data_IF_263854939970
#
_entry.id   IF_263854939970
#
_cell.length_a   1.000
_cell.length_b   1.000
_cell.length_c   1.000
_cell.angle_alpha   90.00
_cell.angle_beta   90.00
_cell.angle_gamma   90.00
#
_symmetry.space_group_name_H-M   'P 1'
#
loop_
_entity.id
_entity.type
_entity.pdbx_description
1 polymer ?
#
# COMPACT_ATOMS: atom_id res chain seq x y z
N UNK A 1 17.22 -41.82 6.52
CA UNK A 1 15.32 -41.79 7.23
C UNK A 1 14.90 -41.24 6.34
N UNK A 2 13.67 -41.34 5.85
CA UNK A 2 12.69 -40.47 4.59
C UNK A 2 11.71 -40.06 5.26
N UNK A 3 11.20 -39.12 4.56
CA UNK A 3 10.35 -38.43 5.47
C UNK A 3 9.02 -38.68 6.45
N UNK A 4 8.81 -40.27 5.41
CA UNK A 4 7.67 -41.14 5.46
C UNK A 4 7.67 -42.09 6.56
N UNK A 5 9.06 -42.60 6.76
CA UNK A 5 9.97 -42.84 8.24
C UNK A 5 9.95 -42.11 9.33
N UNK A 6 9.78 -40.88 9.37
CA UNK A 6 9.65 -39.98 10.01
C UNK A 6 8.23 -39.62 10.53
N UNK A 7 7.59 -39.69 9.74
CA UNK A 7 5.91 -39.25 9.02
C UNK A 7 5.32 -40.41 10.62
N UNK A 8 5.93 -42.01 9.97
CA UNK A 8 5.76 -43.16 10.57
C UNK A 8 5.83 -43.16 12.44
N UNK A 9 6.78 -42.94 12.53
CA UNK A 9 7.86 -43.04 13.79
C UNK A 9 7.25 -41.74 14.98
N UNK A 10 6.72 -41.18 14.28
CA UNK A 10 6.09 -39.86 15.59
C UNK A 10 4.52 -39.34 15.46
N UNK A 11 4.21 -40.39 14.41
CA UNK A 11 2.64 -39.74 14.50
C UNK A 11 2.11 -38.62 13.52
N UNK A 12 3.09 -38.20 12.65
CA UNK A 12 3.25 -36.57 12.55
C UNK A 12 2.71 -36.38 10.45
N UNK A 13 1.73 -35.93 10.30
CA UNK A 13 1.88 -36.02 8.75
C UNK A 13 2.41 -35.84 8.00
N UNK A 14 2.81 -36.96 7.01
CA UNK A 14 3.96 -36.56 6.12
C UNK A 14 3.85 -35.13 5.17
N UNK A 15 3.02 -34.38 5.20
CA UNK A 15 2.66 -32.84 4.55
C UNK A 15 3.65 -32.15 5.68
N UNK A 16 3.45 -32.47 6.98
CA UNK A 16 4.36 -31.44 7.86
C UNK A 16 5.71 -31.51 7.83
N UNK A 17 6.12 -32.90 8.05
CA UNK A 17 7.41 -33.17 7.90
C UNK A 17 7.98 -32.68 6.41
N UNK A 18 7.78 -32.88 5.03
CA UNK A 18 7.86 -32.11 3.80
C UNK A 18 7.77 -30.74 4.26
N UNK A 19 6.88 -30.05 4.65
CA UNK A 19 7.01 -28.57 4.81
C UNK A 19 8.31 -28.27 5.54
N UNK A 20 8.13 -28.88 6.77
CA UNK A 20 9.39 -28.50 7.38
C UNK A 20 10.49 -28.68 7.01
N UNK A 21 10.74 -29.65 6.37
CA UNK A 21 12.05 -29.92 5.56
C UNK A 21 11.87 -29.29 4.20
N UNK A 22 11.55 -28.80 3.41
CA UNK A 22 11.79 -27.65 2.81
C UNK A 22 11.52 -26.37 3.27
N UNK A 23 11.36 -25.76 4.56
CA UNK A 23 11.27 -24.92 5.17
C UNK A 23 12.60 -24.50 5.16
N UNK A 24 13.25 -25.83 6.00
CA UNK A 24 14.81 -25.85 6.77
C UNK A 24 16.16 -25.69 5.79
N UNK A 25 15.52 -26.12 4.56
CA UNK A 25 16.58 -26.01 3.40
C UNK A 25 16.64 -24.76 2.76
N UNK A 26 15.19 -24.15 2.35
CA UNK A 26 15.36 -22.84 1.54
C UNK A 26 15.12 -21.64 2.73
N UNK A 27 15.19 -21.81 3.71
CA UNK A 27 14.97 -20.49 5.00
C UNK A 27 17.17 -20.33 5.22
N UNK A 28 17.47 -19.62 5.00
CA UNK A 28 18.61 -19.84 5.84
C UNK A 28 18.66 -19.03 7.49
N UNK A 29 18.45 -20.17 8.69
CA UNK A 29 18.04 -19.17 9.73
C UNK A 29 18.89 -18.08 10.27
N UNK A 30 18.14 -17.34 11.47
CA UNK A 30 19.49 -16.29 11.51
C UNK A 30 19.67 -16.52 13.04
N UNK A 31 20.44 -16.10 13.39
CA UNK A 31 21.32 -16.20 15.00
C UNK A 31 20.59 -16.63 15.85
N UNK A 32 18.90 -16.63 15.99
CA UNK A 32 18.16 -17.08 17.07
C UNK A 32 17.12 -18.32 16.58
N UNK A 33 17.53 -18.57 15.32
CA UNK A 33 16.62 -19.94 14.79
C UNK A 33 15.55 -20.14 14.33
N UNK A 34 15.04 -18.89 13.85
CA UNK A 34 14.25 -18.05 13.23
C UNK A 34 14.67 -18.60 11.75
N UNK A 35 13.26 -18.78 11.30
CA UNK A 35 13.68 -18.42 9.37
C UNK A 35 13.98 -16.89 9.27
N UNK A 36 14.39 -16.57 8.13
CA UNK A 36 14.60 -15.23 7.77
C UNK A 36 13.62 -15.07 6.84
N UNK A 37 13.06 -13.65 6.90
CA UNK A 37 12.26 -13.36 5.81
C UNK A 37 13.36 -13.21 4.65
N UNK A 38 12.11 -13.87 3.78
CA UNK A 38 12.56 -13.28 2.42
C UNK A 38 12.72 -12.50 1.80
N UNK A 39 13.93 -11.43 1.78
CA UNK A 39 14.39 -10.17 1.83
C UNK A 39 14.32 -9.87 -0.29
N UNK A 40 13.95 -9.14 -0.81
CA UNK A 40 13.87 -8.84 -2.00
C UNK A 40 14.58 -7.78 -2.32
N UNK A 41 15.71 -7.28 -3.34
CA UNK A 41 16.48 -5.97 -3.50
C UNK A 41 15.44 -4.99 -3.88
N UNK A 42 15.20 -3.61 -3.59
CA UNK A 42 14.34 -2.64 -3.87
C UNK A 42 13.72 -2.45 -5.10
N UNK A 43 14.93 -3.12 -6.41
CA UNK A 43 14.79 -2.52 -7.95
C UNK A 43 13.92 -3.65 -8.44
N UNK A 44 13.44 -5.02 -7.49
CA UNK A 44 12.84 -5.88 -8.05
C UNK A 44 11.46 -5.55 -7.41
N UNK A 45 11.07 -4.97 -6.21
CA UNK A 45 9.84 -4.12 -5.96
C UNK A 45 9.21 -3.66 -6.97
N UNK A 46 10.35 -2.49 -6.93
CA UNK A 46 10.01 -1.58 -8.16
C UNK A 46 9.43 -2.08 -10.12
N UNK A 47 10.44 -3.01 -10.04
CA UNK A 47 10.11 -3.34 -11.93
C UNK A 47 9.18 -4.27 -11.68
N UNK A 48 8.64 -5.12 -10.52
CA UNK A 48 7.16 -5.95 -10.51
C UNK A 48 6.21 -5.27 -10.35
N UNK A 49 5.98 -3.92 -9.36
CA UNK A 49 5.26 -3.10 -9.33
C UNK A 49 4.80 -2.59 -10.61
N UNK A 50 5.83 -1.91 -11.32
CA UNK A 50 5.52 -0.96 -12.99
C UNK A 50 4.95 -2.10 -14.04
N UNK A 51 5.72 -3.29 -13.72
CA UNK A 51 5.55 -4.68 -15.34
C UNK A 51 3.72 -4.51 -14.58
N UNK A 52 3.26 -4.78 -13.55
CA UNK A 52 1.59 -4.54 -12.90
C UNK A 52 0.93 -3.72 -13.61
N UNK A 53 1.36 -2.39 -13.50
CA UNK A 53 0.85 -1.22 -13.97
C UNK A 53 0.61 -1.19 -15.49
N UNK A 54 2.05 -1.73 -16.11
CA UNK A 54 1.98 -2.19 -17.44
C UNK A 54 0.85 -3.14 -17.95
N UNK A 55 0.29 -3.40 -17.24
CA UNK A 55 -0.93 -4.43 -17.66
C UNK A 55 -0.34 -6.01 -17.49
N UNK A 56 0.74 -6.53 -17.67
CA UNK A 56 1.49 -7.95 -17.30
C UNK A 56 1.08 -8.54 -16.21
N UNK A 57 0.99 -9.84 -16.24
CA UNK A 57 -0.03 -10.82 -15.54
C UNK A 57 0.45 -10.94 -14.13
N UNK A 58 -0.14 -11.33 -13.16
CA UNK A 58 0.14 -10.97 -11.99
C UNK A 58 1.05 -12.59 -11.72
N UNK A 59 0.55 -13.43 -12.40
CA UNK A 59 1.27 -15.21 -12.74
C UNK A 59 2.55 -15.20 -13.49
N UNK A 60 2.58 -14.14 -14.56
CA UNK A 60 4.14 -14.13 -15.40
C UNK A 60 4.66 -13.16 -14.61
N UNK A 61 4.63 -12.72 -13.75
CA UNK A 61 5.64 -11.09 -13.31
C UNK A 61 5.90 -12.14 -11.50
N UNK A 62 5.12 -13.34 -11.25
CA UNK A 62 5.54 -14.19 -10.22
C UNK A 62 7.07 -15.07 -10.39
N UNK A 63 6.68 -15.76 -11.45
CA UNK A 63 7.58 -16.41 -12.59
C UNK A 63 8.75 -15.69 -12.54
N UNK A 64 8.26 -14.75 -13.29
CA UNK A 64 9.27 -13.78 -14.09
C UNK A 64 10.80 -13.57 -13.00
N UNK A 65 10.57 -12.98 -11.90
CA UNK A 65 11.13 -12.32 -10.92
C UNK A 65 11.36 -13.24 -9.53
N UNK A 66 10.71 -14.77 -9.58
CA UNK A 66 10.34 -15.80 -8.44
C UNK A 66 9.74 -14.52 -6.86
N UNK A 67 8.98 -14.26 -6.89
CA UNK A 67 8.38 -13.25 -6.10
C UNK A 67 6.88 -14.04 -5.50
N UNK A 68 6.46 -14.29 -4.71
CA UNK A 68 5.55 -14.79 -3.76
C UNK A 68 4.47 -14.33 -3.88
N UNK A 69 2.84 -14.18 -4.06
CA UNK A 69 1.69 -13.67 -4.58
C UNK A 69 1.36 -12.36 -3.27
N UNK A 70 1.97 -13.00 -2.09
CA UNK A 70 1.60 -11.61 -1.35
C UNK A 70 2.90 -10.78 -0.83
N UNK A 71 3.54 -10.78 -1.57
CA UNK A 71 4.79 -9.71 -1.66
C UNK A 71 4.19 -8.81 -2.78
N UNK A 72 3.68 -9.46 -3.88
CA UNK A 72 3.45 -8.60 -5.47
C UNK A 72 2.29 -7.85 -4.54
N UNK A 73 1.44 -8.44 -4.19
CA UNK A 73 -0.13 -8.06 -3.64
C UNK A 73 0.54 -6.85 -2.69
N UNK A 74 0.64 -6.54 -1.74
CA UNK A 74 1.42 -5.77 -0.79
C UNK A 74 2.37 -4.42 -1.19
N UNK A 75 3.25 -4.69 -2.28
CA UNK A 75 4.01 -4.02 -2.98
C UNK A 75 3.39 -3.16 -4.33
N UNK A 76 1.99 -3.69 -4.69
CA UNK A 76 1.32 -2.81 -5.26
C UNK A 76 0.21 -1.86 -4.29
N UNK A 77 -0.13 -2.84 -3.33
CA UNK A 77 -0.97 -1.67 -2.33
C UNK A 77 -0.05 -0.41 -1.70
N UNK A 78 1.42 -0.84 -1.52
CA UNK A 78 2.14 0.48 -0.91
C UNK A 78 2.29 1.39 -1.93
N UNK A 79 2.36 0.94 -3.25
CA UNK A 79 2.16 2.15 -4.40
C UNK A 79 1.09 2.70 -4.78
N UNK A 80 -0.14 2.38 -4.51
CA UNK A 80 -1.39 2.99 -4.56
C UNK A 80 -1.47 3.64 -3.47
N UNK A 81 -1.61 3.96 -2.02
CA UNK A 81 -1.27 4.40 -0.86
C UNK A 81 -0.21 5.90 -0.93
N UNK A 82 0.88 5.20 -1.81
CA UNK A 82 2.12 6.74 -1.56
C UNK A 82 1.36 7.37 -2.87
N UNK A 83 0.71 6.95 -3.77
CA UNK A 83 0.08 7.81 -5.13
C UNK A 83 -0.80 9.02 -4.49
N UNK A 84 -1.72 8.06 -3.62
CA UNK A 84 -2.89 8.51 -3.08
C UNK A 84 -2.88 9.66 -2.36
N UNK A 85 -1.44 9.86 -1.09
CA UNK A 85 -0.77 10.49 -0.15
C UNK A 85 -0.16 11.95 -1.21
N UNK A 86 0.30 11.38 -2.42
CA UNK A 86 0.50 12.71 -2.97
C UNK A 86 -0.16 13.31 -3.67
N UNK A 87 -1.45 12.94 -4.34
CA UNK A 87 -2.69 13.55 -4.47
C UNK A 87 -2.59 14.56 -3.16
N UNK A 88 -2.91 14.03 -2.08
CA UNK A 88 -3.86 14.54 -1.05
C UNK A 88 -3.16 15.55 -0.64
N UNK A 89 -1.59 15.72 -0.79
CA UNK A 89 -0.71 16.59 -0.41
C UNK A 89 -0.52 17.76 -1.12
N UNK A 90 -0.75 17.21 -3.03
CA UNK A 90 -1.00 18.41 -4.03
C UNK A 90 -2.20 19.63 -3.91
N UNK A 91 -3.51 18.58 -3.48
CA UNK A 91 -4.49 19.15 -3.15
C UNK A 91 -4.78 19.91 -1.88
N UNK A 92 -3.82 19.51 -0.82
CA UNK A 92 -3.74 20.58 -0.15
C UNK A 92 -3.16 21.62 0.23
N UNK A 93 -2.00 21.71 -1.06
CA UNK A 93 -1.15 22.72 -1.80
C UNK A 93 -1.74 23.45 -2.05
N UNK A 94 -2.70 23.07 -3.27
CA UNK A 94 -3.37 23.87 -4.02
C UNK A 94 -4.32 24.83 -3.45
N UNK A 95 -4.69 24.26 -2.13
CA UNK A 95 -5.86 25.04 -0.97
C UNK A 95 -5.33 25.91 -0.37
N UNK A 96 -3.97 25.85 -0.17
CA UNK A 96 -3.10 26.92 0.46
C UNK A 96 -2.61 27.83 -0.58
N UNK A 97 -2.33 27.72 -1.34
CA UNK A 97 -2.02 28.83 -2.32
C UNK A 97 -3.34 29.26 -2.76
N UNK A 98 -4.58 28.93 -3.00
CA UNK A 98 -5.74 29.34 -3.35
C UNK A 98 -5.86 30.99 -2.07
N UNK A 99 -5.82 32.17 -3.07
CA UNK A 99 -6.04 33.59 -2.89
C UNK A 99 -7.30 33.61 -1.87
N UNK A 100 -8.60 32.58 -2.07
CA UNK A 100 -9.28 32.72 -1.45
C UNK A 100 -9.62 31.99 -0.64
N UNK A 101 -9.19 31.84 0.45
CA UNK A 101 -9.25 31.35 1.95
C UNK A 101 -10.71 31.79 2.10
N UNK A 102 -11.94 30.79 1.75
CA UNK A 102 -13.24 30.76 2.10
C UNK A 102 -13.18 30.39 3.46
N UNK A 103 -13.45 31.84 4.20
CA UNK A 103 -13.55 32.13 5.82
C UNK A 103 -15.30 31.70 5.66
N UNK A 104 -15.61 29.92 5.44
CA UNK A 104 -17.26 29.60 5.76
C UNK A 104 -17.47 30.39 7.39
N UNK A 105 -17.54 31.40 7.79
CA UNK A 105 -18.48 31.85 8.59
C UNK A 105 -20.09 31.59 9.38
N UNK A 106 -20.16 30.55 10.57
CA UNK A 106 -21.58 30.20 10.68
C UNK A 106 -21.67 30.93 11.69
N UNK A 107 -22.90 32.03 12.11
CA UNK A 107 -23.41 32.56 13.31
C UNK A 107 -24.68 32.34 13.39
N UNK A 108 -24.54 31.79 14.42
CA UNK A 108 -26.31 31.43 14.94
C UNK A 108 -27.35 30.37 13.72
N UNK A 109 -26.20 29.36 13.01
CA UNK A 109 -26.78 28.34 12.21
C UNK A 109 -27.13 29.12 11.03
N UNK A 110 -26.86 30.71 10.59
CA UNK A 110 -27.07 31.00 9.32
C UNK A 110 -25.50 31.37 8.74
N UNK A 111 -25.05 31.17 7.33
CA UNK A 111 -24.11 30.90 6.57
C UNK A 111 -23.81 32.60 6.08
N UNK A 112 -22.81 33.50 6.72
CA UNK A 112 -22.29 34.74 5.85
C UNK A 112 -21.83 34.43 4.27
N UNK A 113 -22.35 35.11 3.69
CA UNK A 113 -22.49 35.37 1.99
C UNK A 113 -21.88 36.76 2.21
N UNK A 114 -20.39 37.80 1.09
CA UNK A 114 -20.46 39.02 0.94
C UNK A 114 -20.61 38.48 -0.59
N UNK A 115 -20.88 39.85 -0.81
CA UNK A 115 -21.33 40.19 -2.45
C UNK A 115 -21.17 41.43 -2.85
N UNK A 116 -20.26 40.91 -4.15
CA UNK A 116 -19.56 42.40 -4.61
C UNK A 116 -20.39 42.78 -5.60
N UNK A 117 -21.08 44.27 -5.42
CA UNK A 117 -21.61 44.48 -6.93
C UNK A 117 -20.66 45.26 -7.74
N UNK A 118 -20.75 45.35 -9.06
CA UNK A 118 -19.93 45.99 -10.23
C UNK A 118 -18.83 47.33 -9.97
N UNK A 119 -19.22 48.18 -8.57
CA UNK A 119 -18.76 49.24 -8.19
C UNK A 119 -18.16 49.16 -6.62
N UNK A 120 -16.93 49.12 -6.50
CA UNK A 120 -16.24 49.59 -5.41
C UNK A 120 -16.86 49.47 -4.14
N UNK A 121 -17.65 48.72 -3.57
CA UNK A 121 -18.17 48.50 -2.09
C UNK A 121 -18.65 47.60 -1.94
N UNK A 122 -18.13 46.39 -0.94
CA UNK A 122 -18.24 44.82 -0.60
C UNK A 122 -19.79 45.18 0.68
N UNK A 123 -20.91 44.34 0.46
CA UNK A 123 -21.83 43.95 1.51
C UNK A 123 -21.91 42.89 1.92
N UNK A 124 -21.98 42.86 3.56
CA UNK A 124 -22.37 41.13 4.18
C UNK A 124 -23.56 40.95 4.26
N UNK A 125 -24.13 39.86 3.39
CA UNK A 125 -25.44 39.46 3.54
C UNK A 125 -25.65 37.91 4.36
N UNK A 126 -26.79 37.83 4.26
CA UNK A 126 -26.95 36.17 5.51
C UNK A 126 -27.71 35.31 3.99
N UNK A 127 -26.89 34.47 3.96
CA UNK A 127 -27.53 32.99 3.36
C UNK A 127 -29.12 33.03 3.04
N UNK A 128 -29.82 33.04 2.26
CA UNK A 128 -31.13 32.86 2.01
C UNK A 128 -31.77 31.22 2.79
#
# INVERSE_FOLDING_TARGET
MTGKEVAEKYGIAESTVYTWTTQYYESGRDSKGRFKPKTYPEEIKQRSVIDYILGKDKKQIMQEYGITAKYLDRWIEEYWEEREKERQIEDRSKRERSIFKERKRTVNGKKLRIVYPSSSAAYVTWAK
#
